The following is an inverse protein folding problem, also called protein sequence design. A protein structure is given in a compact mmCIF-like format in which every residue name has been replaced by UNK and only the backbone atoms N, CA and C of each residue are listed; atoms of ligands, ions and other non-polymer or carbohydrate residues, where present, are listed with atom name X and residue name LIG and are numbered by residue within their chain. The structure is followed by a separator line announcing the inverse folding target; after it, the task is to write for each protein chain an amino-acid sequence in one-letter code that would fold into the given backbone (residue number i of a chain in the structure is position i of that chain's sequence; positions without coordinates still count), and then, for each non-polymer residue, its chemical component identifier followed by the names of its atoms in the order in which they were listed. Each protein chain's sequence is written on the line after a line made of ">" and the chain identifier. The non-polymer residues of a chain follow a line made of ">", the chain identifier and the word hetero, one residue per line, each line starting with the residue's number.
data_IF_437207159357
#
_entry.id   IF_437207159357
#
_cell.length_a   1.000
_cell.length_b   1.000
_cell.length_c   1.000
_cell.angle_alpha   90.00
_cell.angle_beta   90.00
_cell.angle_gamma   90.00
#
_symmetry.space_group_name_H-M   'P 1'
#
loop_
_entity.id
_entity.type
_entity.pdbx_description
1 polymer ?
#
# COMPACT_ATOMS: atom_id res chain seq x y z
N UNK A 1 -4.03 -33.36 1.72
CA UNK A 1 -4.06 -34.40 0.97
C UNK A 1 -4.75 -35.55 1.91
N UNK A 2 -4.56 -36.26 2.55
CA UNK A 2 -5.04 -37.77 2.84
C UNK A 2 -6.48 -37.77 3.12
N UNK A 3 -7.08 -36.46 3.65
CA UNK A 3 -8.30 -37.17 4.07
C UNK A 3 -9.42 -37.46 3.20
N UNK A 4 -9.26 -36.50 1.79
CA UNK A 4 -9.64 -36.53 0.69
C UNK A 4 -10.09 -37.97 -0.07
N UNK A 5 -8.58 -38.54 -0.62
CA UNK A 5 -8.00 -39.49 -0.56
C UNK A 5 -8.55 -40.83 -0.38
N UNK A 6 -8.59 -40.72 1.22
CA UNK A 6 -9.11 -41.87 2.12
C UNK A 6 -10.62 -41.77 2.07
N UNK A 7 -11.17 -40.70 1.89
CA UNK A 7 -12.82 -40.63 1.63
C UNK A 7 -13.06 -41.15 0.16
N UNK A 8 -12.37 -41.57 -0.54
CA UNK A 8 -12.68 -41.95 -1.79
C UNK A 8 -12.51 -43.50 -2.27
N UNK A 9 -11.10 -43.90 -1.61
CA UNK A 9 -10.49 -45.22 -1.14
C UNK A 9 -11.69 -45.73 -0.12
N UNK A 10 -12.76 -45.14 0.80
CA UNK A 10 -13.48 -45.84 1.52
C UNK A 10 -14.73 -45.46 0.77
N UNK A 11 -15.20 -45.10 0.25
CA UNK A 11 -16.41 -45.00 -1.53
C UNK A 11 -16.50 -46.40 -2.06
N UNK A 12 -15.17 -46.12 -2.67
CA UNK A 12 -14.94 -47.35 -3.19
C UNK A 12 -14.49 -48.85 -3.20
N UNK A 13 -14.25 -48.71 -1.90
CA UNK A 13 -14.49 -50.06 -0.60
C UNK A 13 -15.97 -50.44 -0.23
N UNK A 14 -16.73 -49.45 -0.02
CA UNK A 14 -18.19 -49.40 0.37
C UNK A 14 -18.75 -49.98 -1.34
N UNK A 15 -18.73 -49.28 -2.36
CA UNK A 15 -19.10 -49.60 -3.65
C UNK A 15 -18.53 -51.12 -4.14
N UNK A 16 -18.12 -51.79 -4.25
CA UNK A 16 -17.33 -53.13 -4.16
C UNK A 16 -18.53 -54.38 -2.98
N UNK A 17 -18.61 -53.55 -1.75
CA UNK A 17 -19.44 -54.20 -0.82
C UNK A 17 -21.17 -54.44 -0.84
N UNK A 18 -21.34 -53.61 -1.94
CA UNK A 18 -23.15 -53.12 -2.05
C UNK A 18 -23.57 -54.40 -2.95
N UNK A 19 -22.49 -55.24 -3.64
CA UNK A 19 -23.37 -56.18 -4.58
C UNK A 19 -24.15 -55.39 -5.76
N UNK A 20 -23.80 -54.07 -5.92
CA UNK A 20 -24.96 -53.43 -7.06
C UNK A 20 -24.11 -53.91 -8.08
N UNK A 21 -24.92 -55.05 -8.67
CA UNK A 21 -24.51 -55.61 -10.12
C UNK A 21 -23.79 -54.70 -11.07
N UNK A 22 -22.25 -55.15 -11.18
CA UNK A 22 -21.10 -54.04 -11.94
C UNK A 22 -21.70 -53.86 -13.23
N UNK A 23 -22.63 -54.62 -13.80
CA UNK A 23 -22.78 -54.53 -15.33
C UNK A 23 -24.59 -53.78 -15.37
N UNK A 24 -24.95 -53.82 -14.40
CA UNK A 24 -26.15 -52.47 -13.87
C UNK A 24 -25.95 -51.35 -14.83
N UNK A 25 -26.66 -50.53 -15.04
CA UNK A 25 -26.36 -49.13 -15.70
C UNK A 25 -25.89 -48.20 -14.29
N UNK A 26 -26.71 -48.51 -13.22
CA UNK A 26 -26.33 -47.91 -11.77
C UNK A 26 -25.63 -47.82 -11.20
N UNK A 27 -24.85 -49.15 -11.43
CA UNK A 27 -23.54 -49.60 -11.00
C UNK A 27 -22.03 -49.04 -11.63
N UNK A 28 -22.44 -49.07 -12.98
CA UNK A 28 -21.03 -48.06 -14.20
C UNK A 28 -21.54 -46.78 -13.48
N UNK A 29 -22.35 -46.36 -13.41
CA UNK A 29 -22.54 -44.70 -13.26
C UNK A 29 -21.80 -43.79 -11.73
N UNK A 30 -22.30 -45.51 -10.90
CA UNK A 30 -21.53 -44.92 -9.92
C UNK A 30 -20.14 -45.12 -9.46
N UNK A 31 -19.40 -46.46 -10.14
CA UNK A 31 -17.79 -46.41 -10.06
C UNK A 31 -17.38 -45.11 -11.16
N UNK A 32 -18.07 -44.66 -12.40
CA UNK A 32 -17.41 -43.80 -13.00
C UNK A 32 -17.50 -42.43 -11.72
N UNK A 33 -18.84 -42.03 -11.06
CA UNK A 33 -18.94 -41.03 -10.15
C UNK A 33 -17.72 -41.26 -8.95
N UNK A 34 -16.95 -42.26 -9.17
CA UNK A 34 -16.02 -42.47 -7.72
C UNK A 34 -14.64 -42.30 -8.45
N UNK A 35 -14.71 -42.78 -9.91
CA UNK A 35 -12.91 -42.52 -10.73
C UNK A 35 -12.80 -41.36 -10.77
N UNK A 36 -14.26 -40.24 -11.27
CA UNK A 36 -13.84 -38.78 -10.86
C UNK A 36 -13.65 -38.05 -9.94
N UNK A 37 -14.08 -38.24 -9.03
CA UNK A 37 -13.90 -38.03 -7.63
C UNK A 37 -12.14 -38.47 -7.10
N UNK A 38 -12.00 -39.75 -7.85
CA UNK A 38 -10.54 -39.61 -7.88
C UNK A 38 -9.36 -38.80 -7.99
N UNK A 39 -9.69 -39.10 -9.39
CA UNK A 39 -9.36 -38.11 -10.32
C UNK A 39 -8.79 -36.39 -9.37
N UNK A 40 -10.33 -36.13 -8.62
CA UNK A 40 -10.66 -34.37 -8.16
C UNK A 40 -9.34 -34.95 -7.03
N UNK A 41 -9.35 -35.88 -6.43
CA UNK A 41 -8.73 -35.78 -5.10
C UNK A 41 -7.26 -35.48 -5.51
N UNK A 42 -6.79 -36.29 -6.55
CA UNK A 42 -5.68 -36.26 -7.36
C UNK A 42 -4.84 -34.34 -7.27
N UNK A 43 -5.58 -34.20 -8.55
CA UNK A 43 -5.80 -32.86 -8.78
C UNK A 43 -6.03 -31.89 -7.82
N UNK A 44 -6.49 -31.61 -6.82
CA UNK A 44 -6.24 -31.09 -5.53
C UNK A 44 -5.49 -31.31 -4.67
N UNK A 45 -4.89 -32.56 -4.84
CA UNK A 45 -3.49 -32.91 -3.79
C UNK A 45 -2.50 -32.23 -4.44
N UNK A 46 -2.15 -32.35 -5.39
CA UNK A 46 -0.95 -31.85 -7.09
C UNK A 46 -1.26 -29.82 -6.53
N UNK A 47 -2.83 -29.22 -6.41
CA UNK A 47 -3.06 -27.65 -6.40
C UNK A 47 -2.25 -27.40 -5.01
N UNK A 48 -2.39 -28.36 -3.84
CA UNK A 48 -2.28 -27.74 -2.44
C UNK A 48 -0.77 -27.72 -2.41
N UNK A 49 0.04 -28.84 -3.01
CA UNK A 49 1.97 -29.02 -3.03
C UNK A 49 2.20 -27.82 -3.73
N UNK A 50 1.38 -27.54 -4.83
CA UNK A 50 2.11 -26.26 -5.47
C UNK A 50 1.41 -25.02 -5.14
N UNK A 51 0.39 -24.55 -4.26
CA UNK A 51 0.42 -23.57 -3.11
C UNK A 51 1.21 -23.49 -1.93
N UNK A 52 1.78 -24.65 -1.44
CA UNK A 52 2.51 -24.68 -0.46
C UNK A 52 4.10 -24.17 -0.95
N UNK A 53 4.21 -24.40 -2.48
CA UNK A 53 5.87 -24.12 -2.73
C UNK A 53 5.04 -22.62 -2.89
N UNK A 54 4.18 -22.04 -3.41
CA UNK A 54 4.15 -20.74 -3.30
C UNK A 54 4.37 -20.16 -2.45
N UNK A 55 3.64 -20.44 -0.92
CA UNK A 55 3.77 -20.03 0.33
C UNK A 55 5.53 -19.80 0.44
N UNK A 56 5.85 -20.68 0.19
CA UNK A 56 7.61 -20.57 0.75
C UNK A 56 8.50 -19.76 -0.48
N UNK A 57 7.66 -19.47 -1.42
CA UNK A 57 8.60 -18.81 -2.21
C UNK A 57 7.85 -17.19 -1.88
N UNK A 58 6.49 -17.26 -1.48
CA UNK A 58 6.73 -15.67 -0.92
C UNK A 58 6.52 -15.38 0.29
N UNK A 59 7.24 -16.40 1.92
CA UNK A 59 7.82 -15.96 2.33
C UNK A 59 9.55 -15.76 2.27
N UNK A 60 9.68 -15.95 1.25
CA UNK A 60 11.22 -15.81 0.80
C UNK A 60 11.47 -14.11 -0.01
N UNK A 61 10.37 -13.87 -0.36
CA UNK A 61 10.26 -12.32 -0.89
C UNK A 61 10.17 -11.11 0.14
N UNK A 62 9.05 -11.88 1.09
CA UNK A 62 8.87 -11.20 2.64
C UNK A 62 10.45 -10.84 3.14
N UNK A 63 10.71 -11.75 3.14
CA UNK A 63 12.41 -11.45 4.08
C UNK A 63 13.30 -10.79 3.38
N UNK A 64 12.94 -11.15 2.14
CA UNK A 64 14.20 -10.31 1.38
C UNK A 64 14.05 -8.79 1.09
N UNK A 65 12.71 -8.70 1.31
CA UNK A 65 11.62 -7.16 1.30
C UNK A 65 12.28 -6.29 2.83
N UNK A 66 12.16 -7.65 3.61
CA UNK A 66 12.34 -7.02 5.26
C UNK A 66 14.23 -6.46 5.44
N UNK A 67 14.67 -7.50 4.81
CA UNK A 67 16.03 -7.22 4.77
C UNK A 67 16.36 -5.47 3.86
N UNK A 68 16.01 -5.75 2.93
CA UNK A 68 15.79 -4.28 1.79
C UNK A 68 15.37 -3.06 2.96
N UNK A 69 14.00 -3.14 3.79
CA UNK A 69 13.53 -1.80 4.60
C UNK A 69 14.46 -1.89 5.69
N UNK A 70 15.26 -3.01 6.35
CA UNK A 70 16.46 -2.49 7.07
C UNK A 70 17.81 -2.12 6.29
N UNK A 71 17.78 -2.44 5.50
CA UNK A 71 19.05 -1.52 4.75
C UNK A 71 18.77 0.00 4.49
N UNK A 72 17.69 0.33 4.23
CA UNK A 72 17.13 1.73 3.65
C UNK A 72 16.76 2.29 4.67
N UNK A 73 16.07 1.72 5.65
CA UNK A 73 15.25 2.61 6.56
C UNK A 73 15.62 2.36 7.83
N UNK A 74 16.46 1.50 7.98
CA UNK A 74 17.17 1.36 9.55
C UNK A 74 17.99 2.70 9.76
N UNK A 75 18.59 3.77 8.75
CA UNK A 75 18.26 5.68 9.48
C UNK A 75 17.16 5.93 9.90
N UNK A 76 16.64 5.42 10.75
CA UNK A 76 15.76 6.48 11.28
C UNK A 76 15.81 7.96 11.23
N UNK A 77 16.75 8.33 10.73
CA UNK A 77 17.58 9.95 10.38
C UNK A 77 17.24 10.50 9.34
N UNK A 78 16.51 9.76 8.00
CA UNK A 78 16.38 9.88 6.72
C UNK A 78 14.91 10.04 6.85
N UNK A 79 14.45 10.37 8.02
CA UNK A 79 12.80 10.37 8.16
C UNK A 79 12.87 12.10 7.90
N UNK A 80 13.64 12.78 8.31
CA UNK A 80 14.35 13.70 8.40
C UNK A 80 14.19 14.50 6.95
N UNK A 81 15.19 13.70 6.44
CA UNK A 81 15.70 14.26 4.46
C UNK A 81 14.67 14.62 3.80
N UNK A 82 13.26 14.23 4.10
CA UNK A 82 12.29 14.49 3.05
C UNK A 82 10.90 15.89 3.41
N UNK A 83 10.56 16.50 2.84
CA UNK A 83 9.58 17.60 3.20
C UNK A 83 8.75 17.14 2.71
N UNK A 84 7.12 16.98 2.87
CA UNK A 84 6.20 16.71 2.07
C UNK A 84 5.14 18.14 2.20
N UNK A 85 4.64 18.52 0.95
CA UNK A 85 4.06 19.71 0.54
C UNK A 85 3.00 19.67 -0.29
N UNK A 86 1.73 20.14 -0.21
CA UNK A 86 0.66 19.94 -0.66
C UNK A 86 0.38 21.07 -2.00
N UNK A 87 0.92 20.91 -3.33
CA UNK A 87 0.76 21.88 -4.14
C UNK A 87 -0.77 22.54 -3.93
N UNK A 88 -0.75 23.84 -4.15
CA UNK A 88 -1.96 24.93 -4.38
C UNK A 88 -2.52 24.73 -5.57
N UNK A 89 -1.84 24.34 -6.58
CA UNK A 89 -2.52 24.20 -8.07
C UNK A 89 -3.28 23.17 -8.55
N UNK A 90 -2.85 22.11 -7.70
CA UNK A 90 -3.20 20.75 -8.34
C UNK A 90 -3.69 19.99 -7.42
N UNK A 91 -3.48 20.15 -5.69
CA UNK A 91 -3.59 19.54 -4.61
C UNK A 91 -2.52 17.86 -4.32
N UNK A 92 -2.24 18.04 -5.52
CA UNK A 92 -1.05 16.71 -5.16
C UNK A 92 0.21 16.78 -4.43
N UNK A 93 0.42 16.01 -3.57
CA UNK A 93 1.42 15.91 -2.48
C UNK A 93 2.71 16.27 -3.36
N UNK A 94 3.90 16.77 -2.80
CA UNK A 94 5.14 17.02 -3.98
C UNK A 94 6.09 16.88 -2.77
N UNK A 95 6.58 15.90 -2.93
CA UNK A 95 7.65 15.35 -1.74
C UNK A 95 9.44 15.80 -2.22
N UNK A 96 10.55 16.41 -1.63
CA UNK A 96 11.79 16.80 -1.75
C UNK A 96 12.56 16.91 -0.48
N UNK A 97 14.04 17.12 -1.17
CA UNK A 97 14.76 16.78 0.40
C UNK A 97 14.90 17.99 1.09
N UNK A 98 15.03 17.91 2.26
CA UNK A 98 14.99 18.58 3.31
C UNK A 98 16.36 19.46 3.08
N UNK A 99 17.58 19.20 2.70
CA UNK A 99 18.90 19.71 2.49
C UNK A 99 18.13 21.01 1.78
N UNK A 100 17.47 21.10 0.67
CA UNK A 100 16.85 22.23 0.29
C UNK A 100 16.59 23.19 1.17
N UNK A 101 16.03 23.16 2.60
CA UNK A 101 15.42 24.44 2.98
C UNK A 101 17.07 25.21 4.11
N UNK A 102 17.69 24.30 4.40
CA UNK A 102 19.15 24.83 4.64
C UNK A 102 20.00 25.36 3.30
N UNK A 103 19.63 25.10 2.07
CA UNK A 103 20.82 25.44 0.66
C UNK A 103 21.42 26.64 0.98
N UNK A 104 22.32 27.21 0.92
CA UNK A 104 23.33 28.27 0.56
C UNK A 104 22.72 28.69 -0.63
N UNK A 105 22.12 28.44 -1.98
CA UNK A 105 21.78 28.92 -2.68
C UNK A 105 20.57 28.73 -3.12
N UNK A 106 19.53 30.00 -3.27
CA UNK A 106 18.40 29.85 -3.97
C UNK A 106 17.69 28.71 -4.70
N UNK A 107 16.98 28.04 -4.22
CA UNK A 107 16.25 26.74 -4.45
C UNK A 107 14.89 26.83 -4.76
N UNK A 108 14.08 26.75 -5.80
CA UNK A 108 12.64 26.97 -5.65
C UNK A 108 12.56 25.32 -6.41
N UNK A 109 11.37 24.56 -5.52
CA UNK A 109 10.55 23.63 -5.71
C UNK A 109 9.84 23.73 -6.66
N UNK A 110 9.13 23.26 -7.46
CA UNK A 110 8.06 23.18 -8.57
C UNK A 110 7.40 22.01 -8.62
N UNK A 111 6.35 21.94 -8.62
CA UNK A 111 5.39 20.93 -8.78
C UNK A 111 4.91 20.25 -9.62
N UNK A 112 5.76 18.69 -10.50
CA UNK A 112 5.98 18.10 -11.52
C UNK A 112 4.95 17.54 -12.25
N UNK A 113 3.14 17.80 -11.76
CA UNK A 113 2.22 17.85 -12.24
C UNK A 113 1.93 19.04 -12.56
N UNK A 114 1.62 20.32 -12.65
CA UNK A 114 1.38 21.32 -13.30
C UNK A 114 2.11 22.66 -13.08
N UNK A 115 3.74 22.27 -12.98
CA UNK A 115 4.85 23.44 -13.33
C UNK A 115 4.98 24.55 -12.17
N UNK A 116 3.64 24.55 -11.22
CA UNK A 116 3.49 25.48 -9.98
C UNK A 116 4.78 25.34 -9.10
N UNK A 117 5.47 26.75 -8.98
CA UNK A 117 6.12 26.68 -7.28
C UNK A 117 5.74 26.19 -5.93
N UNK A 118 6.20 25.15 -5.33
CA UNK A 118 5.42 25.12 -4.08
C UNK A 118 6.28 25.32 -2.84
N UNK A 119 7.33 25.87 -2.91
CA UNK A 119 8.72 26.25 -2.21
C UNK A 119 9.75 26.75 -2.46
N UNK A 120 10.27 27.81 -1.93
CA UNK A 120 11.25 28.72 -1.87
C UNK A 120 12.19 29.09 -0.86
N UNK A 121 13.23 28.75 -0.78
CA UNK A 121 14.35 28.22 0.23
C UNK A 121 15.13 29.80 0.45
N UNK A 122 14.44 31.11 0.61
CA UNK A 122 15.21 32.59 0.45
C UNK A 122 14.81 33.13 2.07
N UNK A 123 15.70 33.27 2.94
CA UNK A 123 15.84 33.61 4.31
C UNK A 123 15.56 35.25 4.24
N UNK A 124 15.79 35.75 3.08
CA UNK A 124 15.45 37.32 3.04
C UNK A 124 13.80 37.62 2.86
N UNK A 125 12.83 37.20 2.88
CA UNK A 125 11.69 37.72 2.81
C UNK A 125 11.44 37.96 4.03
N UNK A 126 11.31 38.99 4.27
CA UNK A 126 10.45 40.16 4.99
C UNK A 126 9.41 40.58 3.56
N UNK A 127 8.67 40.72 3.98
CA UNK A 127 7.44 41.29 3.14
C UNK A 127 7.28 40.83 1.75
N UNK A 128 5.78 40.42 1.34
CA UNK A 128 4.98 40.45 0.22
C UNK A 128 3.66 40.67 0.19
N UNK A 129 2.83 41.25 1.72
CA UNK A 129 1.14 41.46 1.66
C UNK A 129 1.57 42.45 2.40
N UNK A 130 2.03 43.53 1.86
CA UNK A 130 1.55 44.92 2.08
C UNK A 130 1.30 45.69 0.83
N UNK A 131 0.17 45.75 0.11
CA UNK A 131 -0.25 47.07 -0.91
C UNK A 131 0.09 48.45 -0.32
N UNK A 132 1.20 48.87 -0.51
CA UNK A 132 1.28 50.82 -0.40
C UNK A 132 0.20 51.17 -1.10
N UNK A 133 -0.05 52.43 -1.47
CA UNK A 133 -0.71 53.49 -1.91
C UNK A 133 -1.81 53.68 -2.13
N UNK A 134 -2.53 55.22 -1.38
CA UNK A 134 -2.42 56.33 -1.37
C UNK A 134 -2.79 57.06 -0.40
N UNK A 135 -2.54 58.27 0.15
CA UNK A 135 -2.58 58.96 1.23
C UNK A 135 -4.15 60.22 0.48
N UNK A 136 -5.56 60.43 1.28
CA UNK A 136 -6.13 61.43 1.03
C UNK A 136 -7.55 61.83 2.18
N UNK A 137 -7.39 62.34 3.50
CA UNK A 137 -7.83 63.20 3.59
C UNK A 137 -9.53 62.36 4.51
N UNK A 138 -9.70 62.54 5.78
CA UNK A 138 -9.24 63.69 6.91
C UNK A 138 -10.07 63.16 7.90
N UNK A 139 -9.53 63.94 9.20
CA UNK A 139 -9.82 64.14 10.49
C UNK A 139 -10.43 63.41 11.46
N UNK A 140 -10.23 63.58 12.88
CA UNK A 140 -10.74 63.77 14.39
C UNK A 140 -10.69 62.36 14.92
N UNK A 141 -10.11 61.30 15.59
CA UNK A 141 -9.40 62.22 16.70
C UNK A 141 -9.79 61.38 17.87
N UNK A 142 -9.39 60.82 19.38
CA UNK A 142 -9.75 60.66 20.41
C UNK A 142 -9.90 58.95 21.01
N UNK A 143 -9.59 58.31 21.50
CA UNK A 143 -8.40 58.44 23.01
C UNK A 143 -8.13 57.51 23.26
N UNK A 144 -7.09 57.06 24.46
CA UNK A 144 -6.87 56.17 25.38
C UNK A 144 -6.92 54.66 25.52
N UNK A 145 -5.63 53.77 25.19
CA UNK A 145 -5.08 53.49 26.64
C UNK A 145 -5.27 52.48 27.18
N UNK A 146 -4.40 52.29 27.66
CA UNK A 146 -4.01 50.46 28.91
C UNK A 146 -4.64 49.49 28.83
N UNK A 147 -4.21 48.45 28.31
CA UNK A 147 -3.28 47.78 28.78
C UNK A 147 -3.65 46.57 30.78
N UNK A 148 -3.22 45.45 30.37
CA UNK A 148 -2.68 44.46 31.19
C UNK A 148 -2.93 43.76 32.61
N UNK A 149 -2.92 42.74 32.59
CA UNK A 149 -2.89 41.73 34.03
C UNK A 149 -4.01 41.86 35.45
N UNK A 150 -4.77 40.84 35.13
CA UNK A 150 -4.82 40.03 36.62
C UNK A 150 -5.87 38.59 36.19
#
# INVERSE_FOLDING_TARGET
>A
MNELKTKVAYLHGLSNGLDIGAESKEGKLLQGIIEVLDEFADSVGSLEETQEEMEDYLDSIDEDLFHLEDEIYEDEDDYDKFVEVECPGCEETVCFDAGILDDEDIVEVTCPNCDQVVFVNDDTHQSADKPEMQEGKSSSSDSGQKDEVI
#
